data_IF_097109631007
#
_entry.id   IF_097109631007
#
_cell.length_a   1.000
_cell.length_b   1.000
_cell.length_c   1.000
_cell.angle_alpha   90.00
_cell.angle_beta   90.00
_cell.angle_gamma   90.00
#
_symmetry.space_group_name_H-M   'P 1'
#
loop_
_entity.id
_entity.type
_entity.pdbx_description
1 polymer ?
#
# COMPACT_ATOMS: atom_id res chain seq x y z
N UNK A 1 -3.21 -14.65 -5.95
CA UNK A 1 -3.00 -15.08 -4.76
C UNK A 1 -3.55 -14.52 -3.52
N UNK A 2 -3.27 -14.82 -2.38
CA UNK A 2 -4.25 -14.43 -1.32
C UNK A 2 -4.43 -12.98 -1.18
N UNK A 3 -3.06 -12.09 -1.24
CA UNK A 3 -3.23 -10.72 -1.18
C UNK A 3 -4.59 -10.36 -2.51
N UNK A 4 -4.26 -10.83 -3.56
CA UNK A 4 -5.49 -10.48 -4.62
C UNK A 4 -7.06 -10.73 -4.03
N UNK A 5 -6.88 -11.79 -3.86
CA UNK A 5 -8.29 -12.26 -3.29
C UNK A 5 -8.97 -11.70 -2.06
N UNK A 6 -8.07 -11.09 -1.42
CA UNK A 6 -8.70 -10.48 -0.16
C UNK A 6 -8.46 -9.01 -0.76
N UNK A 7 -8.13 -8.36 -1.76
CA UNK A 7 -8.76 -7.36 -2.41
C UNK A 7 -10.35 -7.70 -2.93
N UNK A 8 -10.22 -8.19 -3.60
CA UNK A 8 -12.19 -9.15 -4.44
C UNK A 8 -13.01 -9.13 -3.16
N UNK A 9 -12.56 -9.44 -2.05
CA UNK A 9 -13.68 -9.40 -0.74
C UNK A 9 -13.92 -7.78 -0.07
N UNK A 10 -12.49 -7.50 -0.22
CA UNK A 10 -12.84 -5.83 0.19
C UNK A 10 -13.30 -5.30 -0.86
N UNK A 11 -13.02 -4.69 -1.68
CA UNK A 11 -13.76 -4.08 -3.01
C UNK A 11 -14.99 -4.28 -2.87
N UNK A 12 -15.69 -5.46 -2.65
CA UNK A 12 -16.59 -6.30 -3.18
C UNK A 12 -17.78 -5.45 -1.66
N UNK A 13 -17.17 -5.86 -0.29
CA UNK A 13 -17.72 -5.45 0.74
C UNK A 13 -17.75 -3.81 1.09
N UNK A 14 -16.38 -3.06 0.51
CA UNK A 14 -17.16 -1.40 0.22
C UNK A 14 -18.04 -1.17 -0.43
N UNK A 15 -18.07 -1.73 -1.87
CA UNK A 15 -18.69 -0.81 -2.67
C UNK A 15 -20.44 -1.44 -2.26
N UNK A 16 -20.39 -2.03 -2.42
CA UNK A 16 -21.49 -2.85 -1.81
C UNK A 16 -22.31 -1.54 -0.46
N UNK A 17 -21.42 -1.65 0.71
CA UNK A 17 -21.74 -0.73 1.44
C UNK A 17 -21.81 0.60 1.35
N UNK A 18 -20.84 1.15 0.20
CA UNK A 18 -21.62 2.04 -0.93
C UNK A 18 -22.67 2.75 -0.75
N UNK A 19 -22.98 1.69 -2.20
CA UNK A 19 -24.39 1.34 -2.63
C UNK A 19 -25.45 1.69 -1.76
N UNK A 20 -25.21 0.50 -0.74
CA UNK A 20 -26.11 0.78 0.24
C UNK A 20 -27.02 1.94 0.86
N UNK A 21 -25.89 2.57 0.98
CA UNK A 21 -26.19 4.18 1.29
C UNK A 21 -26.99 5.24 0.37
N UNK A 22 -26.61 4.76 -0.84
CA UNK A 22 -27.40 5.64 -2.05
C UNK A 22 -28.83 5.06 -2.31
N UNK A 23 -29.26 4.09 -1.76
CA UNK A 23 -30.25 3.34 -1.57
C UNK A 23 -31.10 3.68 -0.52
N UNK A 24 -30.58 3.92 0.49
CA UNK A 24 -31.31 4.71 1.49
C UNK A 24 -31.27 6.03 2.03
N UNK A 25 -31.22 6.87 1.23
CA UNK A 25 -31.09 7.76 1.24
C UNK A 25 -32.63 8.31 0.83
N UNK A 26 -33.01 8.85 2.08
CA UNK A 26 -34.09 9.48 2.23
C UNK A 26 -34.42 11.16 1.11
N UNK A 27 -33.42 11.43 1.28
CA UNK A 27 -33.18 12.94 0.44
C UNK A 27 -33.89 12.75 -0.76
N UNK A 28 -34.61 13.69 -0.94
CA UNK A 28 -35.74 13.87 -2.20
C UNK A 28 -34.82 14.74 -3.10
N UNK A 29 -33.69 14.63 -3.18
CA UNK A 29 -33.17 15.96 -3.93
C UNK A 29 -32.33 15.34 -5.61
N UNK A 30 -32.71 16.05 -6.73
CA UNK A 30 -33.04 15.34 -7.66
C UNK A 30 -31.71 15.05 -8.63
N UNK A 31 -30.30 15.49 -7.81
CA UNK A 31 -29.08 14.90 -8.12
C UNK A 31 -28.54 13.67 -7.04
N UNK A 32 -28.44 12.78 -7.80
CA UNK A 32 -27.50 11.40 -6.93
C UNK A 32 -26.12 11.74 -6.56
N UNK A 33 -25.99 11.48 -5.47
CA UNK A 33 -24.60 12.07 -5.07
C UNK A 33 -23.61 10.59 -4.98
N UNK A 34 -22.91 10.11 -5.98
CA UNK A 34 -21.86 9.37 -6.74
C UNK A 34 -20.60 10.05 -6.18
N UNK A 35 -20.29 9.27 -5.19
CA UNK A 35 -19.16 9.24 -4.45
C UNK A 35 -18.19 8.08 -4.70
N UNK A 36 -16.63 8.27 -5.49
CA UNK A 36 -16.23 7.03 -6.00
C UNK A 36 -15.04 6.74 -5.15
N UNK A 37 -13.90 6.12 -5.68
CA UNK A 37 -13.35 5.34 -4.28
C UNK A 37 -12.36 5.00 -5.26
N UNK A 38 -11.24 5.72 -4.50
CA UNK A 38 -9.41 5.45 -5.33
C UNK A 38 -8.93 4.11 -3.97
N UNK A 39 -8.12 3.09 -4.39
CA UNK A 39 -7.35 2.47 -3.12
C UNK A 39 -5.85 2.75 -3.60
N UNK A 40 -5.38 2.88 -2.15
CA UNK A 40 -3.63 3.34 -2.05
C UNK A 40 -3.02 2.23 -1.46
N UNK A 41 -1.61 2.34 -1.42
CA UNK A 41 -0.52 1.75 -0.47
C UNK A 41 -0.78 0.05 -1.09
N UNK A 42 -0.99 -1.42 0.11
CA UNK A 42 -0.91 -2.14 -0.30
C UNK A 42 -2.72 -2.82 -0.72
N UNK A 43 -3.89 -2.23 -0.40
CA UNK A 43 -4.48 -2.38 -1.32
C UNK A 43 -4.77 -1.75 -2.53
N UNK A 44 -4.14 -0.74 -3.01
CA UNK A 44 -4.23 -0.53 -4.33
C UNK A 44 -3.65 -1.19 -5.40
N UNK A 45 -2.08 -1.73 -4.66
CA UNK A 45 -1.58 -2.53 -5.35
C UNK A 45 -2.06 -3.89 -5.49
N UNK A 46 -3.06 -4.63 -4.96
CA UNK A 46 -3.50 -5.78 -5.03
C UNK A 46 -2.50 -6.59 -4.28
N UNK A 47 -1.91 -6.05 -2.92
CA UNK A 47 -1.03 -6.92 -2.28
C UNK A 47 -1.58 -7.30 -0.90
N UNK A 48 -2.90 -6.83 -0.50
CA UNK A 48 -3.07 -6.90 1.04
C UNK A 48 -2.60 -8.13 1.58
N UNK A 49 -2.27 -7.79 3.29
CA UNK A 49 -2.40 -9.29 4.35
C UNK A 49 -3.83 -8.85 4.84
N UNK A 50 -3.48 -10.44 5.53
CA UNK A 50 -4.75 -10.24 6.95
C UNK A 50 -5.01 -9.12 7.87
N UNK A 51 -4.00 -8.37 7.96
CA UNK A 51 -4.14 -6.87 8.79
C UNK A 51 -3.78 -6.05 8.63
N UNK A 52 -4.10 -5.94 6.82
CA UNK A 52 -3.93 -4.78 6.14
C UNK A 52 -5.32 -3.69 6.61
N UNK A 53 -4.71 -2.49 6.50
CA UNK A 53 -5.78 -1.40 6.81
C UNK A 53 -5.94 -1.15 5.28
N UNK A 54 -7.10 -0.80 4.73
CA UNK A 54 -7.56 -0.55 3.41
C UNK A 54 -7.48 1.18 3.16
N UNK A 55 -6.18 1.70 2.65
CA UNK A 55 -5.79 3.40 2.44
C UNK A 55 -6.01 3.35 1.11
N UNK A 56 -7.37 4.21 1.38
CA UNK A 56 -8.44 5.12 0.06
C UNK A 56 -8.39 6.20 0.03
N UNK A 57 -8.66 7.11 -1.16
CA UNK A 57 -9.20 7.92 -1.11
C UNK A 57 -10.95 8.61 -1.77
N UNK A 58 -11.72 9.74 -1.22
CA UNK A 58 -13.38 9.70 -1.94
C UNK A 58 -12.86 10.79 -2.49
N UNK A 59 -13.68 10.54 -3.72
CA UNK A 59 -13.51 11.44 -4.70
C UNK A 59 -15.27 11.57 -5.44
N UNK A 60 -15.49 13.16 -6.43
CA UNK A 60 -16.69 12.81 -6.23
C UNK A 60 -16.82 14.01 -7.26
N UNK A 61 -17.47 14.30 -8.21
CA UNK A 61 -17.40 14.97 -9.43
C UNK A 61 -17.69 16.75 -8.98
N UNK A 62 -16.86 17.52 -10.26
CA UNK A 62 -16.30 18.66 -10.04
C UNK A 62 -18.17 19.75 -9.79
N UNK A 63 -18.90 19.42 -10.20
CA UNK A 63 -20.04 19.64 -10.38
C UNK A 63 -20.95 19.29 -9.09
N UNK A 64 -20.45 18.81 -7.96
CA UNK A 64 -21.15 19.08 -7.17
C UNK A 64 -20.63 20.14 -6.13
N UNK A 65 -21.98 20.82 -5.73
CA UNK A 65 -21.81 21.95 -4.71
C UNK A 65 -21.42 21.82 -3.20
N UNK A 66 -21.35 22.69 -2.50
CA UNK A 66 -20.72 22.54 -0.38
C UNK A 66 -21.84 21.52 -0.57
N UNK A 67 -23.35 21.87 -0.30
CA UNK A 67 -23.86 21.10 -0.01
C UNK A 67 -23.76 19.41 -0.14
N UNK A 68 -23.48 19.26 -1.40
CA UNK A 68 -23.36 17.75 -1.77
C UNK A 68 -22.13 17.25 -1.20
N UNK A 69 -21.24 18.27 -1.08
CA UNK A 69 -19.68 18.15 -0.62
C UNK A 69 -20.06 17.90 0.80
N UNK A 70 -20.66 18.61 1.54
CA UNK A 70 -21.01 17.89 3.08
C UNK A 70 -21.66 16.74 3.59
N UNK A 71 -22.17 16.31 2.34
CA UNK A 71 -23.49 15.22 2.80
C UNK A 71 -22.33 14.11 2.47
N UNK A 72 -21.35 14.16 1.47
CA UNK A 72 -20.81 13.11 0.76
C UNK A 72 -19.66 12.96 1.97
N UNK A 73 -18.93 13.93 2.87
CA UNK A 73 -18.54 13.73 3.85
C UNK A 73 -19.13 12.84 4.80
N UNK A 74 -20.13 13.68 5.52
CA UNK A 74 -21.02 12.73 6.53
C UNK A 74 -21.35 11.50 5.69
N UNK A 75 -21.82 11.19 4.61
CA UNK A 75 -21.52 9.40 4.12
C UNK A 75 -20.52 8.74 4.33
N UNK A 76 -19.08 9.72 4.10
CA UNK A 76 -17.86 8.76 4.13
C UNK A 76 -17.69 8.29 5.45
N UNK A 77 -17.89 8.96 6.78
CA UNK A 77 -17.64 9.39 7.71
C UNK A 77 -18.59 7.86 8.68
N UNK A 78 -19.93 7.87 7.81
CA UNK A 78 -20.57 6.55 8.54
C UNK A 78 -20.11 4.92 7.62
N UNK A 79 -19.73 5.45 6.45
CA UNK A 79 -19.14 4.53 5.62
C UNK A 79 -17.42 3.81 6.80
N UNK A 80 -16.82 4.14 7.15
CA UNK A 80 -16.08 4.35 7.51
C UNK A 80 -16.14 3.48 8.90
N UNK A 81 -17.11 3.87 10.10
CA UNK A 81 -17.63 3.84 11.39
C UNK A 81 -18.35 2.36 10.74
N UNK A 82 -19.03 2.48 10.33
CA UNK A 82 -19.62 1.00 9.97
C UNK A 82 -18.98 -0.16 9.91
N UNK A 83 -17.47 0.44 8.95
CA UNK A 83 -16.91 -0.99 8.07
C UNK A 83 -15.98 -1.51 9.71
N UNK A 84 -15.74 -0.33 10.08
CA UNK A 84 -14.59 -0.64 11.81
C UNK A 84 -15.54 -1.53 12.99
N UNK A 85 -16.69 -1.09 12.90
CA UNK A 85 -17.56 -1.91 13.93
C UNK A 85 -18.22 -3.21 13.56
N UNK A 86 -18.53 -3.57 12.18
CA UNK A 86 -19.02 -4.39 11.63
C UNK A 86 -18.59 -5.87 11.76
N UNK A 87 -17.23 -6.30 12.28
CA UNK A 87 -16.58 -7.50 12.08
C UNK A 87 -15.64 -7.59 13.40
N UNK A 88 -15.94 -8.29 14.33
CA UNK A 88 -14.68 -8.88 15.00
C UNK A 88 -13.94 -9.89 14.86
N UNK A 89 -14.38 -10.56 13.39
CA UNK A 89 -13.51 -11.74 12.95
C UNK A 89 -12.02 -10.97 11.80
N UNK A 90 -13.06 -9.89 10.87
CA UNK A 90 -12.17 -9.18 10.43
C UNK A 90 -12.49 -7.71 9.91
N UNK A 91 -11.58 -7.15 10.52
CA UNK A 91 -12.30 -5.34 10.86
C UNK A 91 -11.44 -4.99 9.24
N UNK A 92 -12.14 -4.79 8.52
CA UNK A 92 -12.13 -3.92 7.52
C UNK A 92 -12.00 -2.42 7.62
N UNK A 93 -10.59 -2.05 7.92
CA UNK A 93 -10.95 -0.18 8.12
C UNK A 93 -10.25 0.23 7.44
N UNK A 94 -11.36 1.26 7.02
CA UNK A 94 -10.83 2.48 6.25
C UNK A 94 -9.79 3.58 6.16
N UNK A 95 -8.47 3.70 5.79
CA UNK A 95 -7.90 4.81 6.17
C UNK A 95 -7.99 5.66 5.10
N UNK A 96 -7.44 6.87 5.55
CA UNK A 96 -8.21 7.83 4.31
C UNK A 96 -6.38 8.62 5.02
N UNK A 97 -5.73 8.07 5.88
CA UNK A 97 -4.62 9.22 6.43
C UNK A 97 -3.96 9.85 4.76
N UNK A 98 -3.75 9.03 4.02
CA UNK A 98 -2.77 9.03 2.54
C UNK A 98 -3.81 10.22 1.72
N UNK A 99 -4.52 11.04 2.26
CA UNK A 99 -5.73 12.20 1.56
C UNK A 99 -4.44 13.63 1.87
N UNK A 100 -4.47 14.28 0.76
CA UNK A 100 -4.02 15.93 0.41
C UNK A 100 -4.13 16.31 2.16
N UNK A 101 -2.85 16.69 2.51
CA UNK A 101 -2.67 17.32 3.95
C UNK A 101 -2.74 16.07 5.17
N UNK A 102 -2.83 15.57 4.91
CA UNK A 102 -3.47 13.79 6.00
C UNK A 102 -4.56 14.24 6.59
N UNK A 103 -4.50 13.80 7.60
CA UNK A 103 -5.86 13.93 8.46
C UNK A 103 -5.96 15.03 9.02
N UNK A 104 -5.58 16.23 8.20
CA UNK A 104 -6.10 17.79 8.46
C UNK A 104 -7.08 18.29 7.76
N UNK A 105 -6.83 17.30 6.31
CA UNK A 105 -7.00 17.71 5.25
C UNK A 105 -9.05 17.04 4.77
N UNK A 106 -9.53 17.83 3.66
CA UNK A 106 -10.97 17.02 3.16
C UNK A 106 -10.63 15.62 3.67
N UNK A 107 -11.83 15.04 4.26
CA UNK A 107 -11.80 13.47 3.77
C UNK A 107 -12.48 12.89 2.72
N UNK A 108 -13.34 13.84 1.53
CA UNK A 108 -13.87 14.15 0.16
C UNK A 108 -13.28 15.24 -0.39
N UNK A 109 -13.00 15.22 -1.78
CA UNK A 109 -12.65 15.96 -2.57
C UNK A 109 -13.19 15.95 -3.75
N UNK A 110 -13.54 17.28 -4.75
CA UNK A 110 -13.59 16.91 -6.28
C UNK A 110 -12.47 16.27 -6.96
N UNK A 111 -12.18 16.09 -7.72
CA UNK A 111 -11.57 15.65 -8.72
C UNK A 111 -10.92 16.84 -9.39
N UNK A 112 -11.17 18.32 -9.39
CA UNK A 112 -10.90 19.28 -9.03
C UNK A 112 -9.37 19.66 -8.55
N UNK A 113 -10.12 19.66 -6.95
CA UNK A 113 -9.58 19.83 -6.12
C UNK A 113 -8.26 19.48 -5.81
N UNK A 114 -8.21 17.74 -6.03
CA UNK A 114 -7.35 16.92 -6.14
C UNK A 114 -6.41 16.74 -7.32
N UNK A 115 -6.43 17.35 -8.52
CA UNK A 115 -5.35 17.35 -9.12
C UNK A 115 -4.60 19.18 -8.94
N UNK A 116 -5.68 19.66 -8.53
CA UNK A 116 -4.61 21.25 -8.38
C UNK A 116 -4.02 21.15 -7.00
N UNK A 117 -4.21 20.39 -6.42
CA UNK A 117 -3.03 19.66 -5.02
C UNK A 117 -2.32 19.35 -5.66
N UNK A 118 -1.84 18.38 -6.00
CA UNK A 118 -0.96 17.36 -7.09
C UNK A 118 -0.04 18.13 -7.35
N UNK A 119 -0.92 19.03 -8.22
CA UNK A 119 0.21 20.08 -8.93
C UNK A 119 0.93 20.97 -8.83
N UNK A 120 0.29 21.57 -7.44
CA UNK A 120 0.97 23.03 -6.60
C UNK A 120 1.12 22.77 -5.63
N UNK A 121 1.01 21.57 -4.62
CA UNK A 121 1.33 21.27 -3.49
C UNK A 121 1.96 20.55 -3.19
N UNK A 122 1.61 19.44 -3.67
CA UNK A 122 1.88 17.97 -3.40
C UNK A 122 3.59 17.81 -3.17
N UNK A 123 4.10 17.20 -2.04
CA UNK A 123 5.68 16.50 -2.05
C UNK A 123 6.06 15.43 -2.61
N UNK A 124 7.36 15.29 -3.11
CA UNK A 124 7.71 14.35 -4.35
C UNK A 124 7.19 12.82 -3.01
N UNK A 125 7.17 12.51 -2.05
CA UNK A 125 6.54 11.43 -1.43
C UNK A 125 5.21 10.99 -1.93
N UNK A 126 4.15 11.78 -2.11
CA UNK A 126 3.01 11.81 -2.49
C UNK A 126 3.03 11.18 -4.24
N UNK A 127 3.82 12.00 -4.86
CA UNK A 127 4.11 11.18 -6.06
C UNK A 127 4.15 9.38 -5.88
N UNK A 128 4.93 9.08 -4.97
CA UNK A 128 5.49 8.02 -4.96
C UNK A 128 4.29 6.75 -4.68
N UNK A 129 3.83 7.70 -3.67
CA UNK A 129 2.23 6.87 -3.12
C UNK A 129 1.35 6.90 -3.61
N UNK A 130 1.10 7.58 -4.81
CA UNK A 130 0.39 7.78 -6.05
C UNK A 130 0.43 6.85 -7.33
N UNK A 131 1.45 5.59 -7.39
CA UNK A 131 1.81 4.63 -7.65
C UNK A 131 1.40 3.66 -7.69
N UNK A 132 0.70 3.63 -7.11
CA UNK A 132 -0.13 2.54 -6.18
C UNK A 132 -1.70 2.87 -6.10
N UNK A 133 -2.12 3.93 -7.00
CA UNK A 133 -3.80 4.33 -6.58
C UNK A 133 -4.12 3.76 -8.27
N UNK A 134 -5.44 3.00 -7.52
CA UNK A 134 -6.26 2.20 -8.26
C UNK A 134 -7.75 2.98 -7.73
N UNK A 135 -8.64 2.96 -9.34
CA UNK A 135 -9.95 3.04 -8.87
C UNK A 135 -10.77 1.87 -8.42
N UNK A 136 -11.78 1.96 -7.39
CA UNK A 136 -12.79 0.98 -6.97
C UNK A 136 -13.98 1.18 -7.95
N UNK A 137 -14.12 0.07 -8.78
CA UNK A 137 -15.59 -0.15 -9.18
C UNK A 137 -14.95 0.39 -11.04
N UNK A 138 -16.80 0.69 -11.03
CA UNK A 138 -16.55 1.35 -12.56
C UNK A 138 -17.19 3.01 -12.40
N UNK A 139 -16.45 4.24 -12.11
CA UNK A 139 -16.82 5.03 -11.94
C UNK A 139 -15.85 6.17 -12.83
N UNK A 140 -16.42 7.23 -13.31
CA UNK A 140 -15.65 7.97 -14.24
C UNK A 140 -14.64 8.90 -13.62
N UNK A 141 -15.13 9.54 -12.15
CA UNK A 141 -14.57 10.51 -11.80
C UNK A 141 -13.43 9.92 -11.23
N UNK A 142 -13.22 8.41 -10.37
CA UNK A 142 -12.14 7.57 -9.72
C UNK A 142 -11.15 7.23 -11.27
N UNK A 143 -11.55 6.73 -12.11
CA UNK A 143 -10.86 6.89 -13.34
C UNK A 143 -10.15 8.11 -13.94
N UNK A 144 -11.09 9.27 -14.01
CA UNK A 144 -10.78 10.08 -14.11
C UNK A 144 -9.57 11.04 -12.87
N UNK A 145 -9.29 10.48 -11.92
CA UNK A 145 -8.15 10.81 -10.96
C UNK A 145 -7.56 9.40 -10.98
N UNK A 146 -7.29 8.27 -11.64
CA UNK A 146 -6.38 7.31 -11.97
C UNK A 146 -5.55 8.05 -13.11
N UNK A 147 -6.15 8.21 -14.16
CA UNK A 147 -5.68 8.92 -15.56
C UNK A 147 -4.60 10.36 -15.17
N UNK A 148 -5.55 10.74 -14.15
CA UNK A 148 -4.22 12.21 -13.72
C UNK A 148 -3.18 11.67 -13.05
N UNK A 149 -3.14 10.79 -11.92
CA UNK A 149 -1.82 10.12 -11.32
C UNK A 149 -0.96 9.47 -12.34
N UNK A 150 -1.37 8.85 -13.37
CA UNK A 150 -0.36 8.41 -14.40
C UNK A 150 0.00 9.46 -14.99
N UNK A 151 -0.49 10.16 -15.73
CA UNK A 151 0.00 11.29 -16.15
C UNK A 151 1.23 12.34 -15.07
N UNK A 152 1.04 12.65 -13.79
CA UNK A 152 1.71 13.20 -13.25
C UNK A 152 2.44 12.63 -12.36
N UNK A 153 2.78 11.41 -12.33
CA UNK A 153 3.47 11.03 -12.02
C UNK A 153 4.37 10.32 -13.07
N UNK A 154 4.65 10.36 -14.33
CA UNK A 154 5.29 10.05 -15.37
C UNK A 154 5.47 10.88 -15.92
N UNK A 155 5.26 12.26 -15.78
CA UNK A 155 5.24 13.60 -17.01
C UNK A 155 7.08 13.33 -17.03
N UNK A 156 7.97 13.42 -16.01
CA UNK A 156 9.36 13.23 -16.30
C UNK A 156 10.06 12.19 -15.30
N UNK A 157 10.98 12.35 -15.88
CA UNK A 157 12.15 11.37 -14.97
C UNK A 157 12.20 12.01 -13.31
N UNK A 158 12.01 11.33 -12.10
CA UNK A 158 12.91 12.27 -11.36
C UNK A 158 14.10 13.00 -11.36
N UNK A 159 14.34 14.07 -11.17
CA UNK A 159 15.13 14.78 -10.84
C UNK A 159 16.83 14.35 -9.38
N UNK A 160 17.14 14.59 -9.22
CA UNK A 160 18.48 14.43 -8.03
C UNK A 160 17.98 14.97 -7.14
N UNK A 161 17.21 15.84 -6.85
CA UNK A 161 16.90 16.87 -5.74
C UNK A 161 15.56 15.84 -5.58
N UNK A 162 14.78 15.26 -6.24
CA UNK A 162 13.13 14.40 -5.93
C UNK A 162 13.80 13.31 -5.62
N UNK A 163 15.09 12.94 -6.07
CA UNK A 163 15.27 11.55 -5.74
C UNK A 163 15.72 11.34 -4.40
N UNK A 164 16.85 12.71 -3.60
CA UNK A 164 16.88 12.77 -2.25
C UNK A 164 16.09 13.38 -1.42
N UNK A 165 14.65 13.88 -2.09
CA UNK A 165 13.51 13.87 -1.05
C UNK A 165 13.03 12.37 -0.59
N UNK A 166 13.26 11.54 -1.41
CA UNK A 166 12.86 10.21 -1.25
C UNK A 166 13.74 9.57 -0.39
N UNK A 167 14.43 9.91 -0.36
CA UNK A 167 15.94 8.77 0.08
C UNK A 167 15.60 9.89 1.76
N UNK A 168 15.72 10.83 1.83
CA UNK A 168 15.47 11.06 2.98
C UNK A 168 14.27 11.07 3.75
N UNK A 169 12.82 10.89 2.97
CA UNK A 169 11.60 10.24 3.71
C UNK A 169 11.73 9.02 3.91
N UNK A 170 12.69 8.28 3.25
CA UNK A 170 12.79 6.98 3.68
C UNK A 170 13.72 6.45 4.94
N UNK A 171 14.71 7.20 5.58
CA UNK A 171 15.12 7.58 6.59
C UNK A 171 14.17 7.84 7.32
N UNK A 172 13.56 8.85 7.43
CA UNK A 172 12.48 9.37 8.24
C UNK A 172 11.77 8.10 8.90
N UNK A 173 11.22 7.49 7.73
CA UNK A 173 10.50 6.25 8.44
C UNK A 173 10.93 5.02 8.63
N UNK A 174 12.11 4.76 8.55
CA UNK A 174 13.05 4.19 9.21
C UNK A 174 13.25 4.28 10.83
N UNK A 175 13.36 5.64 10.94
CA UNK A 175 13.84 6.00 12.28
C UNK A 175 12.43 5.80 13.19
N UNK A 176 11.34 6.61 12.42
CA UNK A 176 10.01 6.77 13.36
C UNK A 176 8.93 5.36 13.70
N UNK A 177 9.06 4.67 12.43
CA UNK A 177 7.60 3.59 12.44
C UNK A 177 8.07 2.63 13.07
N UNK A 178 9.52 1.49 13.15
CA UNK A 178 10.07 0.78 14.27
C UNK A 178 9.81 0.52 15.34
N UNK A 179 9.04 -0.07 16.10
CA UNK A 179 8.66 0.34 17.62
C UNK A 179 10.02 -0.44 18.20
N UNK A 180 10.04 0.68 19.35
CA UNK A 180 11.04 -0.08 20.48
C UNK A 180 11.62 -0.86 21.08
N UNK A 181 12.59 -1.77 21.23
CA UNK A 181 12.55 -2.77 22.10
C UNK A 181 12.16 -3.83 21.37
N UNK A 182 11.92 -3.92 19.64
CA UNK A 182 12.01 -4.42 19.14
C UNK A 182 13.81 -5.04 18.06
N UNK A 183 14.28 -6.50 17.59
CA UNK A 183 14.91 -6.37 16.36
C UNK A 183 14.90 -6.05 15.46
N UNK A 184 15.48 -5.11 14.59
CA UNK A 184 14.90 -4.50 13.46
C UNK A 184 14.84 -5.65 12.40
N UNK A 185 15.71 -6.22 12.99
CA UNK A 185 15.92 -7.42 11.57
C UNK A 185 14.45 -8.60 11.80
N UNK A 186 14.15 -8.03 12.95
CA UNK A 186 12.73 -9.21 12.97
C UNK A 186 11.48 -8.92 12.80
N UNK A 187 11.43 -7.36 12.33
CA UNK A 187 10.65 -6.74 11.34
C UNK A 187 10.53 -6.74 9.96
N UNK A 188 9.25 -7.94 9.67
CA UNK A 188 9.20 -8.53 8.37
C UNK A 188 9.27 -7.33 7.20
N UNK A 189 7.94 -6.07 7.36
CA UNK A 189 7.63 -4.67 6.58
C UNK A 189 8.57 -3.79 6.81
N UNK A 190 9.57 -3.34 8.05
CA UNK A 190 9.94 -2.59 8.15
C UNK A 190 11.18 -2.56 8.29
N UNK A 191 12.00 -4.08 8.83
CA UNK A 191 13.14 -3.78 9.01
C UNK A 191 14.21 -4.05 7.81
N UNK A 192 15.38 -3.72 7.79
CA UNK A 192 16.58 -3.57 6.81
C UNK A 192 16.48 -5.06 5.97
N UNK A 193 16.23 -4.51 4.83
CA UNK A 193 15.68 -5.84 3.40
C UNK A 193 14.78 -6.09 3.58
N UNK A 194 13.97 -5.53 4.29
CA UNK A 194 12.33 -6.29 4.49
C UNK A 194 11.16 -5.21 3.07
N UNK A 195 9.82 -5.73 3.70
CA UNK A 195 9.51 -5.72 2.53
C UNK A 195 8.84 -4.24 1.70
N UNK A 196 9.50 -3.41 2.63
CA UNK A 196 9.28 -1.86 2.89
C UNK A 196 10.37 -1.17 1.98
N UNK A 197 11.67 -2.17 1.86
CA UNK A 197 13.16 -2.02 0.74
C UNK A 197 12.67 -2.03 -0.15
N UNK A 198 11.90 -3.15 -0.36
CA UNK A 198 12.07 -3.65 -2.13
C UNK A 198 10.88 -2.88 -2.86
N UNK A 199 9.92 -2.40 -1.91
CA UNK A 199 8.78 -1.47 -2.82
C UNK A 199 9.28 0.00 -3.11
N UNK A 200 9.91 0.49 -1.97
CA UNK A 200 10.63 1.85 -1.96
C UNK A 200 11.71 2.05 -3.07
N UNK A 201 12.65 0.76 -3.36
CA UNK A 201 13.24 0.74 -4.14
C UNK A 201 12.80 0.68 -6.05
N UNK A 202 11.65 -0.46 -5.45
CA UNK A 202 11.07 -0.10 -7.01
C UNK A 202 10.20 0.67 -7.75
N UNK A 203 9.33 1.47 -6.17
CA UNK A 203 8.98 2.98 -6.62
C UNK A 203 9.94 3.86 -7.51
N UNK A 204 10.78 3.70 -6.37
CA UNK A 204 12.15 4.80 -6.79
C UNK A 204 12.16 4.69 -8.58
N UNK A 205 12.64 3.30 -9.04
CA UNK A 205 13.01 2.87 -10.37
C UNK A 205 11.68 3.21 -10.79
N UNK A 206 10.63 2.91 -10.78
CA UNK A 206 9.95 3.71 -11.89
C UNK A 206 9.55 5.12 -11.96
N UNK A 207 9.51 5.95 -10.93
CA UNK A 207 9.51 7.27 -11.02
C UNK A 207 10.70 7.66 -11.88
N UNK A 208 11.96 6.93 -11.87
CA UNK A 208 12.81 7.21 -12.78
C UNK A 208 13.17 6.92 -13.97
N UNK A 209 11.93 6.14 -14.87
CA UNK A 209 12.68 5.43 -15.91
C UNK A 209 10.77 5.19 -16.18
N UNK A 210 9.83 5.44 -15.82
CA UNK A 210 8.43 4.89 -16.67
C UNK A 210 7.95 6.19 -16.94
N UNK A 211 8.74 7.24 -17.32
CA UNK A 211 8.31 8.51 -18.12
C UNK A 211 8.73 8.33 -19.61
N UNK A 212 9.86 7.36 -19.81
CA UNK A 212 10.60 7.02 -21.02
C UNK A 212 9.49 5.19 -21.79
N UNK A 213 8.99 4.78 -20.48
CA UNK A 213 8.21 3.14 -20.93
C UNK A 213 6.81 3.02 -19.49
N UNK A 214 6.22 2.63 -20.55
CA UNK A 214 5.07 2.56 -19.81
C UNK A 214 4.75 0.85 -19.31
N UNK A 215 5.71 0.36 -19.71
CA UNK A 215 5.50 -0.86 -19.01
C UNK A 215 5.97 -0.83 -17.48
N UNK A 216 6.74 -0.08 -17.21
CA UNK A 216 6.99 -0.02 -15.64
C UNK A 216 6.18 0.78 -14.57
N UNK A 217 4.75 1.35 -15.39
CA UNK A 217 3.65 1.91 -14.68
C UNK A 217 2.89 0.88 -14.15
N UNK A 218 2.83 -0.15 -13.42
CA UNK A 218 2.37 -0.72 -12.81
C UNK A 218 2.31 -0.68 -11.38
N UNK A 219 0.90 -0.91 -10.62
CA UNK A 219 0.85 -0.67 -8.87
C UNK A 219 1.53 -2.15 -8.49
N UNK A 220 1.82 -2.98 -8.94
CA UNK A 220 2.11 -4.42 -8.23
C UNK A 220 3.73 -4.10 -8.24
N UNK A 221 4.03 -4.62 -7.09
CA UNK A 221 6.02 -5.09 -7.01
C UNK A 221 6.13 -6.02 -7.69
N UNK A 222 4.89 -7.33 -7.44
CA UNK A 222 5.86 -8.39 -8.57
C UNK A 222 6.03 -8.06 -9.83
N UNK A 223 4.69 -7.38 -10.21
CA UNK A 223 4.84 -6.99 -12.18
C UNK A 223 6.38 -6.30 -12.03
N UNK A 224 6.50 -5.45 -11.50
CA UNK A 224 7.53 -3.83 -11.33
C UNK A 224 8.95 -4.94 -11.53
N UNK A 225 9.05 -5.49 -10.54
CA UNK A 225 10.35 -6.29 -10.05
C UNK A 225 10.44 -6.80 -11.65
N UNK A 226 10.10 -7.46 -12.43
CA UNK A 226 10.09 -7.98 -13.45
C UNK A 226 10.20 -7.24 -14.81
N UNK A 227 9.25 -6.16 -15.00
CA UNK A 227 9.50 -5.02 -15.58
C UNK A 227 10.69 -4.23 -15.71
N UNK A 228 11.43 -4.24 -14.71
CA UNK A 228 12.62 -3.31 -14.25
C UNK A 228 13.79 -4.74 -14.39
N UNK A 229 13.94 -5.85 -14.12
CA UNK A 229 14.84 -6.81 -14.75
C UNK A 229 14.77 -7.25 -16.53
N UNK A 230 13.49 -7.17 -17.27
CA UNK A 230 13.22 -7.23 -18.73
C UNK A 230 13.90 -5.61 -19.23
N UNK A 231 14.04 -4.44 -18.32
CA UNK A 231 14.90 -3.21 -19.29
C UNK A 231 16.19 -3.30 -18.67
N UNK A 232 16.85 -4.24 -18.05
CA UNK A 232 18.45 -3.82 -17.68
C UNK A 232 18.15 -2.71 -15.95
N UNK A 233 17.36 -2.79 -15.61
CA UNK A 233 17.42 -1.46 -14.38
C UNK A 233 18.02 -2.55 -13.30
N UNK A 234 17.37 -3.94 -13.12
CA UNK A 234 18.06 -4.92 -12.18
C UNK A 234 18.83 -6.25 -12.90
N UNK A 235 19.98 -6.70 -12.41
CA UNK A 235 20.42 -7.66 -13.16
C UNK A 235 19.74 -8.82 -12.47
N UNK A 236 19.96 -10.02 -13.45
CA UNK A 236 19.50 -11.51 -12.59
C UNK A 236 19.59 -11.32 -11.08
N UNK A 237 20.59 -11.48 -10.67
CA UNK A 237 20.62 -11.84 -9.22
C UNK A 237 19.75 -10.49 -8.23
N UNK A 238 19.52 -9.34 -8.35
CA UNK A 238 19.56 -8.40 -8.05
C UNK A 238 17.50 -8.78 -8.01
N UNK A 239 17.25 -8.92 -9.17
CA UNK A 239 15.97 -9.47 -8.89
C UNK A 239 15.76 -10.49 -8.33
N UNK A 240 16.42 -11.70 -8.76
CA UNK A 240 15.81 -12.73 -7.55
C UNK A 240 16.01 -12.92 -6.54
N UNK A 241 17.16 -12.24 -5.96
CA UNK A 241 17.21 -11.38 -4.25
C UNK A 241 15.79 -10.74 -3.89
N UNK A 242 15.41 -9.82 -4.74
CA UNK A 242 14.58 -9.52 -4.58
C UNK A 242 13.34 -9.87 -4.16
N UNK A 243 13.07 -10.65 -5.44
CA UNK A 243 11.81 -11.27 -5.24
C UNK A 243 11.43 -12.10 -4.71
N UNK A 244 12.39 -13.06 -4.40
CA UNK A 244 12.67 -14.41 -3.49
C UNK A 244 12.06 -13.98 -2.23
N UNK A 245 12.75 -12.94 -1.66
CA UNK A 245 12.84 -12.01 -0.54
C UNK A 245 11.47 -11.57 -0.29
N UNK A 246 10.56 -11.12 -1.46
CA UNK A 246 9.35 -10.57 -1.46
C UNK A 246 8.21 -11.88 -1.05
N UNK A 247 8.44 -12.78 -2.01
CA UNK A 247 7.89 -14.00 -1.87
C UNK A 247 7.35 -14.27 -0.17
N UNK A 248 8.81 -14.40 -0.25
CA UNK A 248 9.06 -15.36 1.56
C UNK A 248 8.77 -14.19 3.07
N UNK A 249 9.15 -12.96 2.81
CA UNK A 249 8.59 -12.07 3.68
C UNK A 249 6.55 -12.23 4.03
N UNK A 250 5.74 -12.54 2.42
CA UNK A 250 4.82 -12.23 2.32
C UNK A 250 4.52 -13.36 2.86
N UNK A 251 4.67 -14.92 2.65
CA UNK A 251 4.02 -16.00 3.25
C UNK A 251 4.57 -15.89 4.78
N UNK A 252 5.84 -15.28 5.37
CA UNK A 252 5.67 -15.07 6.76
C UNK A 252 4.72 -14.02 7.32
N UNK A 253 4.42 -13.61 6.85
CA UNK A 253 3.21 -12.59 7.66
C UNK A 253 1.68 -12.82 7.42
N UNK A 254 1.49 -13.82 6.30
CA UNK A 254 0.49 -14.52 6.49
C UNK A 254 0.64 -15.78 7.26
N UNK A 255 1.54 -16.28 7.83
CA UNK A 255 1.65 -17.53 8.53
C UNK A 255 1.71 -17.26 10.15
N UNK A 256 2.59 -16.10 10.09
CA UNK A 256 2.25 -14.71 11.57
C UNK A 256 0.77 -14.46 12.34
N UNK A 257 -0.18 -13.63 10.98
CA UNK A 257 -1.32 -13.85 11.19
C UNK A 257 -2.19 -15.35 11.87
N UNK A 258 -1.92 -16.15 10.94
CA UNK A 258 -2.60 -17.34 11.65
C UNK A 258 -2.38 -18.04 12.57
N UNK A 259 -1.34 -17.61 12.94
CA UNK A 259 -0.56 -18.30 14.30
C UNK A 259 -0.82 -17.95 15.67
N UNK A 260 -0.69 -16.50 15.18
CA UNK A 260 -1.95 -15.93 16.36
C UNK A 260 -2.80 -15.77 16.47
N UNK A 261 -3.54 -15.95 15.38
CA UNK A 261 -5.31 -16.57 15.78
C UNK A 261 -5.79 -14.92 15.84
N UNK A 262 -7.22 -15.13 16.72
CA UNK A 262 -7.86 -13.30 16.78
C UNK A 262 -6.87 -12.60 17.89
N UNK A 263 -5.76 -13.12 18.54
CA UNK A 263 -4.62 -12.11 19.32
C UNK A 263 -3.77 -11.32 18.36
N UNK A 264 -4.10 -11.44 16.93
CA UNK A 264 -2.63 -10.77 15.45
C UNK A 264 -2.78 -9.48 15.79
N UNK A 265 -1.90 -8.77 16.36
CA UNK A 265 -1.50 -7.30 16.28
C UNK A 265 -1.20 -7.26 15.21
N UNK A 266 -1.31 -5.84 14.22
CA UNK A 266 -0.79 -5.32 13.14
C UNK A 266 1.10 -5.32 12.74
N UNK A 267 1.29 -5.88 13.98
CA UNK A 267 2.94 -5.55 14.24
C UNK A 267 3.59 -7.17 13.25
N UNK A 268 4.13 -6.38 12.37
CA UNK A 268 5.08 -7.18 11.28
C UNK A 268 6.06 -8.01 11.77
N UNK A 269 6.25 -8.60 13.44
CA UNK A 269 7.68 -8.59 13.85
C UNK A 269 7.49 -10.05 13.77
N UNK A 270 8.30 -11.21 13.55
CA UNK A 270 8.56 -12.76 13.78
C UNK A 270 8.09 -12.62 15.36
N UNK A 271 7.32 -13.62 16.15
CA UNK A 271 7.32 -14.18 17.38
C UNK A 271 8.87 -14.74 18.28
N UNK A 272 9.09 -14.06 19.19
CA UNK A 272 9.80 -14.43 19.93
C UNK A 272 9.49 -15.89 20.82
N UNK A 273 7.97 -15.43 20.84
CA UNK A 273 7.19 -16.50 21.29
C UNK A 273 7.36 -17.71 20.55
N UNK A 274 7.78 -19.11 21.53
CA UNK A 274 7.76 -20.90 20.54
C UNK A 274 6.91 -20.82 20.08
N UNK A 275 5.58 -21.32 20.77
CA UNK A 275 4.60 -22.06 20.37
C UNK A 275 4.52 -20.69 19.13
N UNK A 276 3.68 -19.84 18.91
CA UNK A 276 3.80 -18.93 17.85
C UNK A 276 4.54 -19.33 16.97
N UNK A 277 6.21 -19.26 17.08
CA UNK A 277 7.24 -19.44 16.14
C UNK A 277 6.71 -21.11 15.76
N UNK A 278 6.88 -22.01 16.12
CA UNK A 278 6.51 -23.62 15.84
C UNK A 278 5.30 -23.21 15.06
N UNK A 279 4.22 -23.04 15.05
CA UNK A 279 2.88 -22.82 14.54
C UNK A 279 3.23 -22.03 13.07
N UNK A 280 4.29 -20.77 13.15
CA UNK A 280 4.27 -20.15 11.92
C UNK A 280 5.39 -20.80 11.05
N UNK A 281 6.08 -21.54 11.75
CA UNK A 281 6.83 -22.47 10.63
C UNK A 281 5.98 -23.54 10.13
N UNK A 282 5.52 -24.32 11.13
CA UNK A 282 4.59 -25.37 10.25
C UNK A 282 3.87 -24.85 9.28
N UNK A 283 2.95 -23.96 9.29
CA UNK A 283 2.13 -23.42 8.12
C UNK A 283 3.27 -22.99 6.89
N UNK A 284 4.13 -22.81 7.07
CA UNK A 284 5.32 -22.54 6.24
C UNK A 284 5.62 -24.17 5.43
N UNK A 285 5.17 -25.15 6.04
CA UNK A 285 5.96 -26.76 5.81
C UNK A 285 7.27 -26.86 6.90
N UNK A 286 7.53 -25.58 7.48
CA UNK A 286 9.00 -26.53 8.16
C UNK A 286 8.04 -27.40 9.18
N UNK A 287 9.30 -28.62 9.62
CA UNK A 287 9.03 -29.26 10.81
C UNK A 287 9.21 -28.44 12.24
N UNK A 288 8.91 -28.87 13.72
CA UNK A 288 9.08 -28.44 14.25
C UNK A 288 10.06 -27.72 15.00
N UNK A 289 11.26 -29.08 14.89
CA UNK A 289 12.78 -28.41 14.44
C UNK A 289 13.57 -27.57 14.15
N UNK A 290 12.67 -27.28 12.60
CA UNK A 290 13.05 -26.59 11.36
C UNK A 290 13.03 -24.59 11.65
N UNK A 291 11.93 -24.55 12.94
CA UNK A 291 11.57 -23.35 13.53
C UNK A 291 12.58 -22.18 13.43
N UNK A 292 14.08 -22.73 13.56
CA UNK A 292 15.11 -21.49 13.57
C UNK A 292 15.63 -21.60 12.17
N UNK A 293 15.13 -22.64 10.94
CA UNK A 293 15.81 -22.65 9.64
C UNK A 293 15.13 -21.55 9.08
N UNK A 294 13.73 -21.38 9.18
CA UNK A 294 12.55 -20.34 8.94
C UNK A 294 13.54 -18.99 8.96
N UNK A 295 13.55 -18.73 10.29
CA UNK A 295 14.03 -18.07 10.68
C UNK A 295 15.39 -17.26 10.26
N UNK A 296 16.16 -18.32 10.15
CA UNK A 296 17.62 -18.01 9.31
C UNK A 296 17.71 -17.40 8.13
N UNK A 297 16.55 -18.75 7.78
CA UNK A 297 16.38 -17.90 5.94
C UNK A 297 15.67 -16.50 5.82
N UNK A 298 15.26 -16.31 6.44
CA UNK A 298 14.64 -14.41 6.52
C UNK A 298 15.54 -13.67 6.68
N UNK A 299 16.34 -13.78 7.78
CA UNK A 299 17.55 -13.02 8.19
C UNK A 299 18.41 -12.81 6.85
N UNK A 300 18.83 -14.43 6.26
CA UNK A 300 19.69 -14.61 5.43
C UNK A 300 19.29 -13.64 4.03
N UNK A 301 18.10 -13.35 3.87
CA UNK A 301 17.55 -13.18 2.62
C UNK A 301 17.31 -11.50 2.67
N UNK A 302 16.91 -11.14 3.69
CA UNK A 302 16.74 -9.63 3.81
C UNK A 302 17.77 -9.22 4.00
N UNK A 303 19.15 -9.45 4.84
CA UNK A 303 20.57 -9.37 4.76
C UNK A 303 21.35 -8.77 2.95
N UNK A 304 20.75 -9.95 2.17
CA UNK A 304 21.65 -9.71 0.88
C UNK A 304 20.24 -8.94 -0.27
N UNK A 305 19.18 -8.88 0.37
CA UNK A 305 18.02 -7.70 -0.24
C UNK A 305 18.36 -5.91 0.34
N UNK A 306 19.24 -5.70 1.75
CA UNK A 306 19.28 -4.93 2.32
C UNK A 306 20.62 -4.29 1.30
N UNK A 307 21.80 -5.26 0.82
CA UNK A 307 22.28 -5.09 0.09
C UNK A 307 22.04 -4.48 -1.13
N UNK A 308 21.50 -5.26 -1.63
CA UNK A 308 20.85 -4.56 -3.21
C UNK A 308 20.55 -3.35 -2.93
N UNK A 309 19.53 -3.08 -1.73
CA UNK A 309 18.80 -2.15 -1.71
C UNK A 309 19.89 -0.46 -1.25
N UNK A 310 21.01 -0.83 -0.65
CA UNK A 310 21.67 -0.10 -0.14
C UNK A 310 22.65 0.19 -1.70
N UNK A 311 22.98 -0.38 -1.84
CA UNK A 311 23.85 -0.34 -3.97
C UNK A 311 22.56 0.33 -4.57
N UNK A 312 21.84 0.45 -4.83
CA UNK A 312 20.39 0.65 -5.98
C UNK A 312 19.60 2.30 -5.35
N UNK A 313 19.30 2.06 -4.28
CA UNK A 313 18.99 3.22 -3.63
C UNK A 313 19.22 4.61 -2.86
N UNK A 314 20.54 3.92 -2.40
CA UNK A 314 21.29 4.84 -1.60
C UNK A 314 22.67 5.32 -2.49
N UNK A 315 22.90 4.35 -3.82
CA UNK A 315 24.25 4.41 -4.33
C UNK A 315 25.05 4.69 -3.70
N UNK A 316 25.46 3.49 -2.83
CA UNK A 316 26.82 3.29 -2.02
C UNK A 316 27.06 1.94 -2.56
N UNK A 317 28.17 2.10 -3.29
CA UNK A 317 29.30 1.18 -3.78
C UNK A 317 30.24 0.38 -3.00
#
# INVERSE_FOLDING_TARGET
GVGRDLCVVADACVLSALEAFDLFDESKEQIPLHIELCALGSYGARELSYTSDLDVLAVVADSCDANALRRAHERITRLKQLLSTSSRALPVALDFALRPEGKSGALVRTLESYTEYYERWAQVWEKQMLLRLRALGAGNTADALYQFTQTYCFRSPLSDDETREIQLMKVRVERERIPGGIDPRMHIKLGPGGLSDIQWLVELLQLQSGSADCNLRTSSTRQALLELLHRGKLTQSEYQRAASTWEFGQELRRARVIAAGPSASKNDVIPSNTEQLVAMAMLMGYSRDQREEMTTKWLTSSRKMREVFEKLFWNIS
#
